data_IF_023261541338
#
_entry.id   IF_023261541338
#
_cell.length_a   1.000
_cell.length_b   1.000
_cell.length_c   1.000
_cell.angle_alpha   90.00
_cell.angle_beta   90.00
_cell.angle_gamma   90.00
#
_symmetry.space_group_name_H-M   'P 1'
#
loop_
_entity.id
_entity.type
_entity.pdbx_description
1 polymer ?
#
# COMPACT_ATOMS: atom_id res chain seq x y z
N UNK A 1 -5.70 6.15 -13.12
CA UNK A 1 -7.05 5.18 -13.07
C UNK A 1 -6.30 4.19 -11.64
N UNK A 2 -7.56 3.62 -11.23
CA UNK A 2 -7.41 3.50 -9.74
C UNK A 2 -7.38 1.42 -10.41
N UNK A 3 -6.97 0.92 -11.44
CA UNK A 3 -6.83 -0.06 -12.41
C UNK A 3 -5.75 -0.65 -11.75
N UNK A 4 -5.57 -1.60 -10.92
CA UNK A 4 -4.73 -2.64 -10.98
C UNK A 4 -3.06 -2.33 -10.07
N UNK A 5 -3.19 -1.27 -8.95
CA UNK A 5 -2.22 -1.84 -7.69
C UNK A 5 -1.70 -3.20 -8.00
N UNK A 6 -0.76 -4.02 -8.32
CA UNK A 6 -0.62 -5.23 -8.30
C UNK A 6 1.20 -4.74 -7.98
N UNK A 7 1.67 -5.64 -6.76
CA UNK A 7 3.20 -5.57 -6.69
C UNK A 7 3.60 -7.30 -6.96
N UNK A 8 4.69 -6.95 -7.66
CA UNK A 8 5.42 -8.34 -8.16
C UNK A 8 6.57 -8.45 -7.31
N UNK A 9 6.74 -9.76 -6.42
CA UNK A 9 7.61 -9.92 -5.33
C UNK A 9 9.00 -10.44 -5.97
N UNK A 10 9.92 -10.86 -5.35
CA UNK A 10 11.18 -10.96 -6.27
C UNK A 10 11.20 -12.90 -6.24
N UNK A 11 9.73 -13.79 -5.81
CA UNK A 11 9.48 -14.79 -6.04
C UNK A 11 8.81 -15.26 -7.52
N UNK A 12 8.46 -13.61 -8.02
CA UNK A 12 7.38 -13.81 -9.46
C UNK A 12 6.55 -14.32 -8.90
N UNK A 13 5.84 -13.79 -7.81
CA UNK A 13 4.49 -13.88 -7.87
C UNK A 13 3.78 -12.54 -7.43
N UNK A 14 2.90 -12.26 -7.60
CA UNK A 14 1.44 -10.97 -7.97
C UNK A 14 0.93 -10.84 -6.20
N UNK A 15 1.23 -9.40 -5.27
CA UNK A 15 0.09 -9.51 -4.20
C UNK A 15 -0.87 -8.54 -5.28
N UNK A 16 -1.84 -8.86 -4.77
CA UNK A 16 -3.38 -8.04 -5.29
C UNK A 16 -3.73 -7.72 -3.98
N UNK A 17 -4.75 -6.43 -4.48
CA UNK A 17 -5.83 -5.62 -3.88
C UNK A 17 -6.11 -6.96 -2.83
N UNK A 18 -6.44 -6.52 -1.46
CA UNK A 18 -7.53 -7.16 -0.53
C UNK A 18 -8.58 -6.87 -0.08
N UNK A 19 -7.99 -5.41 0.72
CA UNK A 19 -9.19 -4.47 1.15
C UNK A 19 -8.81 -3.40 1.65
N UNK A 20 -9.64 -2.69 2.10
CA UNK A 20 -9.37 -0.96 2.21
C UNK A 20 -9.44 -0.45 3.75
N UNK A 21 -8.56 -0.17 4.60
CA UNK A 21 -9.32 0.06 5.68
C UNK A 21 -9.04 1.45 6.24
N UNK A 22 -9.47 2.25 7.11
CA UNK A 22 -9.61 3.52 7.73
C UNK A 22 -8.26 3.18 9.26
N UNK A 23 -7.16 3.70 9.08
CA UNK A 23 -6.67 3.58 10.49
C UNK A 23 -6.19 5.01 10.75
N UNK A 24 -6.05 5.58 11.94
CA UNK A 24 -6.10 6.69 12.50
C UNK A 24 -6.45 7.82 12.03
N UNK A 25 -7.35 7.51 10.76
CA UNK A 25 -7.75 8.67 9.78
C UNK A 25 -7.06 9.05 8.80
N UNK A 26 -6.52 7.65 8.55
CA UNK A 26 -5.94 7.55 7.06
C UNK A 26 -6.19 6.55 6.29
N UNK A 27 -6.84 6.58 5.35
CA UNK A 27 -7.25 5.06 4.37
C UNK A 27 -5.88 4.09 3.95
N UNK A 28 -6.06 3.11 3.84
CA UNK A 28 -5.37 2.35 3.71
C UNK A 28 -5.49 1.05 2.95
N UNK A 29 -4.60 0.79 1.76
CA UNK A 29 -5.10 -0.14 0.84
C UNK A 29 -3.74 -1.51 0.80
N UNK A 30 -4.38 -2.78 1.41
CA UNK A 30 -3.32 -3.87 1.67
C UNK A 30 -3.72 -4.59 0.67
N UNK A 31 -2.13 -5.16 0.31
CA UNK A 31 -2.07 -6.05 -1.11
C UNK A 31 -1.41 -6.92 -0.57
N UNK A 32 -1.53 -8.41 -0.82
CA UNK A 32 -1.35 -9.66 -0.23
C UNK A 32 -1.43 -11.10 -0.84
N UNK A 33 -0.69 -11.80 -0.96
CA UNK A 33 -0.69 -13.13 -1.89
C UNK A 33 -0.52 -14.47 -1.23
N UNK A 34 -1.38 -15.50 -1.54
CA UNK A 34 -1.76 -16.97 -0.91
C UNK A 34 -0.46 -17.64 -0.96
N UNK A 35 0.13 -17.32 -2.36
CA UNK A 35 1.87 -17.84 -2.94
C UNK A 35 2.94 -18.00 -1.31
N UNK A 36 2.49 -17.31 -0.69
CA UNK A 36 4.05 -16.80 0.09
C UNK A 36 3.58 -18.20 1.37
N UNK A 37 2.15 -19.07 1.49
CA UNK A 37 2.16 -19.88 1.88
C UNK A 37 3.11 -20.99 1.58
N UNK A 38 3.63 -21.14 -0.01
CA UNK A 38 4.80 -22.09 0.06
C UNK A 38 5.94 -21.66 -0.74
N UNK A 39 6.42 -20.21 -0.53
CA UNK A 39 7.32 -19.65 -1.13
C UNK A 39 8.31 -19.74 -0.27
N UNK A 40 9.39 -20.76 -1.24
CA UNK A 40 10.95 -20.72 -0.51
C UNK A 40 11.99 -19.80 0.10
N UNK A 41 11.17 -18.04 -0.27
CA UNK A 41 11.62 -17.18 0.28
C UNK A 41 11.37 -16.75 1.38
N UNK A 42 9.96 -17.31 1.90
CA UNK A 42 9.14 -16.36 2.93
C UNK A 42 10.23 -16.45 4.13
N UNK A 43 10.73 -17.15 4.61
CA UNK A 43 11.91 -16.97 6.00
C UNK A 43 12.59 -15.78 5.88
N UNK A 44 12.74 -15.54 4.74
CA UNK A 44 13.67 -13.98 4.38
C UNK A 44 12.69 -12.28 4.45
N UNK A 45 11.64 -12.96 3.68
CA UNK A 45 10.80 -12.34 2.77
C UNK A 45 9.89 -11.66 3.84
N UNK A 46 9.13 -12.18 5.06
CA UNK A 46 8.05 -11.54 6.08
C UNK A 46 8.37 -12.56 7.20
N UNK A 47 7.90 -12.21 8.72
CA UNK A 47 8.12 -13.04 9.89
C UNK A 47 6.98 -13.08 9.64
N UNK A 48 5.51 -12.87 8.98
CA UNK A 48 4.25 -13.40 8.99
C UNK A 48 4.33 -14.87 8.82
N UNK A 49 3.14 -15.91 9.26
CA UNK A 49 3.14 -17.31 9.16
C UNK A 49 2.25 -17.37 7.83
N UNK A 50 0.89 -16.27 7.75
CA UNK A 50 0.18 -16.58 6.67
C UNK A 50 0.96 -15.49 5.22
N UNK A 51 0.83 -14.64 5.03
CA UNK A 51 1.85 -14.07 3.76
C UNK A 51 2.35 -12.77 3.77
N UNK A 52 3.26 -12.10 3.01
CA UNK A 52 3.95 -10.48 3.08
C UNK A 52 2.54 -9.44 3.12
N UNK A 53 2.34 -8.62 3.57
CA UNK A 53 1.31 -7.98 3.78
C UNK A 53 1.99 -6.37 3.03
N UNK A 54 1.47 -5.89 1.59
CA UNK A 54 1.75 -4.41 1.38
C UNK A 54 0.63 -3.78 2.05
N UNK A 55 1.32 -2.22 2.49
CA UNK A 55 0.27 -1.06 2.54
C UNK A 55 0.50 0.02 2.72
N UNK A 56 -0.33 0.54 1.55
CA UNK A 56 -0.35 1.79 0.83
C UNK A 56 -1.52 2.93 1.88
N UNK A 57 -0.71 4.14 1.76
CA UNK A 57 -1.83 5.28 2.07
C UNK A 57 -2.64 5.36 0.60
N UNK A 58 -4.23 5.84 1.31
CA UNK A 58 -5.54 5.96 -0.35
C UNK A 58 -5.16 7.97 -0.70
N UNK A 59 -4.29 8.29 0.45
CA UNK A 59 -5.07 9.59 0.14
C UNK A 59 -3.23 11.15 0.01
N UNK A 60 -2.53 9.58 -0.88
CA UNK A 60 -0.97 10.62 -0.44
C UNK A 60 -1.47 11.64 -1.54
N UNK A 61 -2.70 11.63 -2.67
CA UNK A 61 -3.02 12.72 -4.21
C UNK A 61 -3.62 13.87 -3.65
N UNK A 62 -4.18 13.44 -2.10
CA UNK A 62 -5.25 14.52 -1.48
C UNK A 62 -4.29 15.41 -0.60
N UNK A 63 -3.37 14.70 0.10
CA UNK A 63 -2.33 15.43 1.28
C UNK A 63 -1.63 16.16 0.05
N UNK A 64 -0.85 15.76 -1.16
CA UNK A 64 -0.03 16.43 -2.44
C UNK A 64 -0.84 17.41 -3.16
N UNK A 65 -2.36 17.70 -3.02
CA UNK A 65 -3.00 18.71 -3.97
C UNK A 65 -3.26 20.03 -2.52
N UNK A 66 -3.54 19.27 -1.47
CA UNK A 66 -3.55 20.44 -0.36
C UNK A 66 -2.05 20.98 0.07
N UNK A 67 -1.29 20.61 -0.42
CA UNK A 67 0.22 21.06 0.11
C UNK A 67 0.49 22.08 -1.21
N UNK A 68 0.36 21.95 -2.45
CA UNK A 68 0.13 22.85 -3.24
C UNK A 68 -1.24 23.53 -3.13
N UNK A 69 -2.14 23.56 -2.44
CA UNK A 69 -2.53 24.53 -2.29
C UNK A 69 -2.30 25.34 -1.35
N UNK A 70 -1.42 24.82 -0.12
CA UNK A 70 -1.35 25.85 1.16
C UNK A 70 0.41 26.88 0.25
N UNK A 71 0.99 25.44 -0.54
CA UNK A 71 2.03 26.89 -1.18
C UNK A 71 1.99 27.48 -2.35
N UNK A 72 0.73 27.64 -2.46
CA UNK A 72 -0.25 28.35 -3.37
C UNK A 72 -0.66 29.98 -3.36
N UNK A 73 -1.30 29.79 -1.81
CA UNK A 73 -1.80 31.07 -0.79
C UNK A 73 -1.04 30.89 0.30
N UNK A 74 0.25 31.43 0.46
CA UNK A 74 0.94 31.42 1.35
C UNK A 74 0.48 32.46 3.20
N UNK A 75 -0.64 33.46 2.69
CA UNK A 75 -0.99 34.44 3.04
C UNK A 75 -2.65 34.25 4.12
N UNK A 76 -2.86 32.97 3.88
CA UNK A 76 -3.87 32.20 4.45
C UNK A 76 -3.13 31.60 6.08
N UNK A 77 -2.09 31.83 6.51
CA UNK A 77 -1.22 31.32 7.73
C UNK A 77 -0.56 32.31 8.56
#
# INVERSE_FOLDING_TARGET
DAAGDRYQCPAGEILTYRFSTVEQGRGMRYYSTPACGRCALKSRCTRSHKSRRITRWVNEPVLEAMEQRLKAQPELY
#
